data_IF_577239268316
#
_entry.id   IF_577239268316
#
_cell.length_a   1.000
_cell.length_b   1.000
_cell.length_c   1.000
_cell.angle_alpha   90.00
_cell.angle_beta   90.00
_cell.angle_gamma   90.00
#
_symmetry.space_group_name_H-M   'P 1'
#
loop_
_entity.id
_entity.type
_entity.pdbx_description
1 polymer ?
#
# COMPACT_ATOMS: atom_id res chain seq x y z
N UNK A 1 8.11 -23.59 2.39
CA UNK A 1 8.48 -22.56 1.78
C UNK A 1 9.90 -22.19 1.70
N UNK A 2 10.38 -21.60 0.86
CA UNK A 2 12.18 -22.04 0.43
C UNK A 2 12.71 -20.73 0.85
N UNK A 3 11.82 -19.39 1.05
CA UNK A 3 12.48 -18.15 0.24
C UNK A 3 13.19 -18.43 2.42
N UNK A 4 13.16 -18.40 3.29
CA UNK A 4 13.78 -18.21 4.17
C UNK A 4 15.40 -18.75 4.12
N UNK A 5 15.74 -19.81 3.58
CA UNK A 5 16.69 -20.76 2.94
C UNK A 5 17.44 -19.50 1.73
N UNK A 6 17.07 -19.55 1.28
CA UNK A 6 17.20 -18.60 0.04
C UNK A 6 17.94 -17.33 0.92
N UNK A 7 16.84 -16.82 1.70
CA UNK A 7 17.49 -15.48 2.37
C UNK A 7 18.88 -15.88 2.73
N UNK A 8 18.91 -16.88 3.63
CA UNK A 8 20.03 -17.10 4.55
C UNK A 8 21.22 -17.79 3.53
N UNK A 9 20.77 -18.34 2.77
CA UNK A 9 22.34 -18.87 1.49
C UNK A 9 22.70 -17.91 1.40
N UNK A 10 21.83 -16.33 0.41
CA UNK A 10 22.19 -15.13 0.39
C UNK A 10 23.14 -14.40 1.61
N UNK A 11 22.99 -14.44 2.49
CA UNK A 11 23.43 -13.86 3.89
C UNK A 11 24.98 -14.49 3.68
N UNK A 12 24.88 -16.01 3.87
CA UNK A 12 25.90 -16.41 4.18
C UNK A 12 26.95 -16.11 2.83
N UNK A 13 26.77 -16.31 1.51
CA UNK A 13 27.65 -15.61 0.45
C UNK A 13 28.08 -14.80 1.17
N UNK A 14 27.22 -13.20 1.14
CA UNK A 14 28.35 -12.19 1.43
C UNK A 14 29.10 -12.42 2.14
N UNK A 15 29.07 -13.07 3.61
CA UNK A 15 29.76 -13.24 4.93
C UNK A 15 30.98 -13.94 4.35
N UNK A 16 31.11 -14.95 3.61
CA UNK A 16 31.33 -15.92 3.13
C UNK A 16 32.61 -15.18 2.38
N UNK A 17 32.65 -13.94 1.02
CA UNK A 17 32.90 -13.29 0.27
C UNK A 17 33.65 -12.25 1.04
N UNK A 18 33.55 -12.01 2.49
CA UNK A 18 34.46 -11.13 3.46
C UNK A 18 33.46 -10.04 3.61
N UNK A 19 32.18 -9.92 3.25
CA UNK A 19 31.31 -8.91 3.51
C UNK A 19 30.50 -8.45 4.80
N UNK A 20 30.44 -7.51 5.11
CA UNK A 20 30.11 -7.32 6.40
C UNK A 20 28.13 -6.86 6.51
N UNK A 21 27.66 -7.76 7.65
CA UNK A 21 26.18 -7.22 7.68
C UNK A 21 25.96 -6.69 8.67
N UNK A 22 24.99 -5.89 9.32
CA UNK A 22 24.99 -5.22 10.12
C UNK A 22 23.66 -4.84 10.53
N UNK A 23 22.77 -5.23 11.66
CA UNK A 23 21.84 -4.96 11.98
C UNK A 23 21.43 -3.79 13.17
N UNK A 24 19.97 -3.52 13.22
CA UNK A 24 19.65 -2.31 13.78
C UNK A 24 20.73 -0.88 13.73
N UNK A 25 21.22 -0.58 12.29
CA UNK A 25 22.03 0.31 11.85
C UNK A 25 21.10 0.86 11.15
N UNK A 26 19.74 1.75 11.35
CA UNK A 26 19.06 2.35 10.70
C UNK A 26 19.99 3.97 10.17
N UNK A 27 20.27 4.23 8.19
CA UNK A 27 20.53 5.05 7.93
C UNK A 27 19.59 6.89 8.42
N UNK A 28 20.20 7.46 8.87
CA UNK A 28 19.41 8.76 9.42
C UNK A 28 20.02 9.85 8.63
N UNK A 29 21.58 9.96 8.01
CA UNK A 29 21.86 10.65 7.26
C UNK A 29 23.21 10.61 6.17
N UNK A 30 23.65 11.34 5.50
CA UNK A 30 24.79 11.06 4.54
C UNK A 30 25.41 11.71 4.37
N UNK A 31 26.42 12.18 3.79
CA UNK A 31 27.58 13.26 3.21
C UNK A 31 28.12 13.67 2.11
N UNK A 32 27.90 14.44 1.29
CA UNK A 32 27.52 14.50 -0.11
C UNK A 32 28.89 16.02 -0.18
N UNK A 33 29.91 15.84 -1.24
CA UNK A 33 30.98 16.43 -1.28
C UNK A 33 31.17 16.21 -2.63
N UNK A 34 31.58 17.54 -3.52
CA UNK A 34 31.56 17.32 -5.10
C UNK A 34 30.71 16.68 -5.53
N UNK A 35 29.33 16.23 -5.15
CA UNK A 35 28.59 15.22 -6.05
C UNK A 35 28.47 14.16 -6.12
N UNK A 36 29.36 13.75 -4.95
CA UNK A 36 29.49 12.27 -4.18
C UNK A 36 29.56 11.78 -3.05
N UNK A 37 28.51 10.63 -2.49
CA UNK A 37 28.16 10.53 -1.40
C UNK A 37 29.57 9.87 -0.85
N UNK A 38 29.91 10.18 0.23
CA UNK A 38 31.18 9.99 0.75
C UNK A 38 30.88 9.08 2.58
N UNK A 39 29.89 9.07 2.81
CA UNK A 39 29.52 8.44 3.77
C UNK A 39 27.92 8.48 4.23
N UNK A 40 27.38 7.61 5.15
CA UNK A 40 26.37 7.52 5.67
C UNK A 40 26.50 7.43 7.07
N UNK A 41 25.41 8.14 7.96
CA UNK A 41 25.28 8.31 9.41
C UNK A 41 23.86 7.01 9.81
N UNK A 42 24.37 6.57 10.52
CA UNK A 42 23.66 5.62 11.42
C UNK A 42 22.58 6.23 12.64
N UNK A 43 21.88 5.69 13.20
CA UNK A 43 20.83 6.73 14.09
C UNK A 43 21.64 6.39 15.68
N UNK A 44 22.76 5.52 15.48
CA UNK A 44 23.56 4.73 16.54
C UNK A 44 25.01 5.97 16.78
N UNK A 45 25.26 6.85 15.67
CA UNK A 45 26.30 7.68 15.36
C UNK A 45 27.29 7.03 14.68
N UNK A 46 27.34 6.39 14.34
CA UNK A 46 28.16 5.19 13.38
C UNK A 46 28.41 6.16 12.13
N UNK A 47 29.45 6.35 11.59
CA UNK A 47 29.99 6.95 10.22
C UNK A 47 30.89 5.61 9.50
N UNK A 48 30.11 5.27 8.12
CA UNK A 48 30.00 4.54 7.42
C UNK A 48 30.33 4.76 6.23
N UNK A 49 31.87 4.98 5.86
CA UNK A 49 32.48 5.62 4.70
C UNK A 49 32.60 4.24 3.32
N UNK A 50 33.06 4.93 2.23
CA UNK A 50 32.60 3.99 1.18
C UNK A 50 33.24 4.55 -0.04
N UNK A 51 33.86 3.98 -1.03
CA UNK A 51 33.84 4.43 -2.71
C UNK A 51 32.44 4.59 -3.30
N UNK A 52 31.14 3.46 -2.75
CA UNK A 52 30.54 3.98 -3.61
C UNK A 52 29.28 3.49 -2.60
N UNK A 53 27.82 4.15 -2.66
CA UNK A 53 26.68 3.51 -2.12
C UNK A 53 25.49 3.45 -2.27
N UNK A 54 25.12 1.99 -2.11
CA UNK A 54 23.79 1.45 -2.70
C UNK A 54 22.90 1.66 -2.34
N UNK A 55 21.72 2.65 -2.36
CA UNK A 55 20.60 2.75 -1.76
C UNK A 55 19.42 1.83 -2.30
N UNK A 56 19.20 0.76 -1.30
CA UNK A 56 18.26 -0.28 -1.54
C UNK A 56 16.70 -0.59 -0.58
N UNK A 57 16.69 0.45 0.08
CA UNK A 57 15.81 0.65 1.00
C UNK A 57 14.41 0.43 0.49
N UNK A 58 13.86 -0.05 -0.90
CA UNK A 58 12.67 -0.41 -1.13
C UNK A 58 11.61 1.14 -0.75
N UNK A 59 10.18 0.84 -1.51
CA UNK A 59 9.37 1.87 -1.94
C UNK A 59 9.14 2.55 -0.99
N UNK A 60 8.91 2.03 0.31
CA UNK A 60 7.85 1.81 1.30
C UNK A 60 8.67 3.01 2.84
N UNK A 61 10.48 3.26 2.55
CA UNK A 61 11.07 4.00 3.06
C UNK A 61 10.60 5.57 3.15
N UNK A 62 9.58 5.99 3.51
CA UNK A 62 9.08 7.17 2.88
C UNK A 62 10.12 8.50 4.31
N UNK A 63 10.69 7.94 5.29
CA UNK A 63 11.65 8.63 5.71
C UNK A 63 12.62 9.02 5.21
N UNK A 64 13.44 7.72 4.23
CA UNK A 64 14.74 8.35 3.40
C UNK A 64 14.30 8.75 2.15
N UNK A 65 13.00 9.00 1.47
CA UNK A 65 12.66 10.19 0.32
C UNK A 65 12.73 11.41 1.04
N UNK A 66 11.98 11.41 2.72
CA UNK A 66 12.38 12.77 3.10
C UNK A 66 14.02 13.50 3.28
N UNK A 67 14.31 12.49 3.48
CA UNK A 67 16.05 12.95 3.66
C UNK A 67 16.62 12.99 2.46
N UNK A 68 16.36 12.75 1.04
CA UNK A 68 16.65 12.70 0.04
C UNK A 68 16.71 13.96 -0.62
N UNK A 69 15.46 14.86 -0.57
CA UNK A 69 14.28 15.98 -0.74
C UNK A 69 15.33 16.48 0.45
N UNK A 70 15.38 17.00 1.69
CA UNK A 70 16.20 17.50 2.62
C UNK A 70 17.84 17.97 2.40
N UNK A 71 18.39 16.80 1.58
CA UNK A 71 19.68 17.28 0.95
C UNK A 71 19.81 17.59 -0.56
N UNK A 72 18.44 18.40 -1.07
CA UNK A 72 18.34 18.71 -2.11
C UNK A 72 18.78 17.10 -3.31
N UNK A 73 18.45 16.37 -3.14
CA UNK A 73 19.21 15.32 -4.11
C UNK A 73 17.58 15.03 -5.08
N UNK A 74 18.10 14.84 -6.55
CA UNK A 74 16.67 15.04 -7.46
C UNK A 74 15.96 14.37 -7.44
N UNK A 75 14.56 13.81 -7.01
CA UNK A 75 13.80 13.67 -6.89
C UNK A 75 12.24 13.86 -7.54
N UNK A 76 11.46 13.04 -7.60
CA UNK A 76 10.18 13.56 -8.68
C UNK A 76 8.94 12.77 -7.84
N UNK A 77 7.55 13.41 -7.35
CA UNK A 77 6.65 12.72 -7.42
C UNK A 77 6.22 11.97 -8.29
N UNK A 78 5.39 10.79 -8.40
CA UNK A 78 5.27 9.82 -9.30
C UNK A 78 4.05 9.14 -8.70
N UNK A 79 3.51 9.31 -10.13
CA UNK A 79 2.01 8.69 -9.71
C UNK A 79 2.10 7.17 -9.57
N UNK A 80 0.86 6.70 -8.77
CA UNK A 80 0.94 5.07 -8.09
C UNK A 80 -0.91 5.05 -7.83
N UNK A 81 -0.94 4.09 -7.24
CA UNK A 81 -2.35 3.37 -7.05
C UNK A 81 -2.13 3.40 -5.73
N UNK A 82 -4.16 3.62 -5.11
CA UNK A 82 -4.44 3.92 -3.89
C UNK A 82 -5.98 2.70 -3.37
N UNK A 83 -6.20 2.26 -2.70
CA UNK A 83 -7.55 1.95 -2.49
C UNK A 83 -7.69 1.26 -1.39
N UNK A 84 -8.36 -0.11 -1.78
CA UNK A 84 -8.74 -1.32 -0.78
C UNK A 84 -8.76 -2.43 -0.96
N UNK A 85 -8.61 -3.33 0.35
CA UNK A 85 -8.11 -4.56 0.21
C UNK A 85 -9.87 -5.59 0.17
N UNK A 86 -9.98 -6.22 -0.76
CA UNK A 86 -11.00 -6.79 -0.94
C UNK A 86 -10.67 -8.63 -0.41
N UNK A 87 -11.60 -8.87 0.67
CA UNK A 87 -11.50 -10.08 0.99
C UNK A 87 -13.01 -10.84 1.11
N UNK A 88 -12.99 -11.90 -0.18
CA UNK A 88 -14.33 -12.57 -0.07
C UNK A 88 -13.76 -13.96 0.79
N UNK A 89 -14.69 -15.53 1.03
CA UNK A 89 -14.99 -16.22 0.72
C UNK A 89 -13.99 -17.08 0.10
N UNK A 90 -13.38 -17.79 -0.23
CA UNK A 90 -13.30 -18.60 -1.42
C UNK A 90 -13.93 -19.11 -2.55
N UNK A 91 -15.04 -20.19 -1.69
CA UNK A 91 -15.59 -21.10 -1.95
C UNK A 91 -16.33 -19.96 -3.29
N UNK A 92 -16.63 -18.95 -3.11
CA UNK A 92 -17.27 -17.75 -3.78
C UNK A 92 -16.60 -17.44 -5.11
N UNK A 93 -15.29 -17.16 -5.27
CA UNK A 93 -14.40 -16.87 -5.99
C UNK A 93 -13.91 -18.50 -7.12
N UNK A 94 -13.80 -19.63 -6.49
CA UNK A 94 -14.28 -20.90 -6.86
C UNK A 94 -15.29 -21.41 -7.80
N UNK A 95 -16.42 -21.08 -6.81
CA UNK A 95 -17.64 -21.06 -7.54
C UNK A 95 -17.91 -19.95 -8.75
N UNK A 96 -17.50 -18.93 -9.23
CA UNK A 96 -17.42 -17.96 -9.85
C UNK A 96 -16.51 -18.39 -10.52
N UNK A 97 -15.37 -18.73 -10.80
CA UNK A 97 -14.22 -18.58 -11.52
C UNK A 97 -14.27 -20.50 -12.32
N UNK A 98 -14.69 -21.80 -11.49
CA UNK A 98 -15.19 -23.01 -12.27
C UNK A 98 -16.30 -23.45 -12.44
N UNK A 99 -17.58 -22.45 -12.42
CA UNK A 99 -18.78 -22.69 -12.72
C UNK A 99 -19.54 -24.52 -12.20
N UNK A 100 -18.85 -24.51 -11.08
CA UNK A 100 -19.25 -25.27 -9.56
C UNK A 100 -19.62 -24.88 -8.54
N UNK A 101 -20.58 -25.98 -7.75
CA UNK A 101 -20.90 -25.70 -6.46
C UNK A 101 -19.67 -26.12 -5.52
N UNK A 102 -19.03 -26.81 -5.72
CA UNK A 102 -17.74 -27.28 -5.17
C UNK A 102 -16.43 -27.62 -5.98
N UNK A 103 -15.12 -26.86 -5.47
CA UNK A 103 -13.74 -26.81 -6.53
C UNK A 103 -13.52 -28.45 -6.23
N UNK A 104 -13.08 -29.06 -7.04
CA UNK A 104 -12.77 -30.22 -7.21
C UNK A 104 -11.03 -30.13 -6.52
N UNK A 105 -10.57 -31.40 -5.67
CA UNK A 105 -9.84 -31.16 -4.84
C UNK A 105 -8.02 -31.04 -5.86
N UNK A 106 -8.09 -31.54 -6.81
CA UNK A 106 -6.84 -31.51 -7.81
C UNK A 106 -6.71 -29.79 -8.10
N UNK A 107 -8.14 -28.84 -8.41
CA UNK A 107 -7.88 -27.55 -9.03
C UNK A 107 -7.43 -26.87 -7.71
N UNK A 108 -6.32 -25.55 -8.23
CA UNK A 108 -5.56 -24.88 -7.27
C UNK A 108 -7.01 -23.84 -7.01
N UNK A 109 -6.93 -23.00 -5.87
CA UNK A 109 -7.88 -21.94 -5.11
C UNK A 109 -7.60 -21.26 -6.03
N UNK A 110 -9.12 -20.96 -6.88
CA UNK A 110 -9.33 -19.64 -8.14
C UNK A 110 -8.45 -18.22 -7.75
N UNK A 111 -8.30 -17.56 -8.89
CA UNK A 111 -7.55 -16.10 -8.58
C UNK A 111 -8.48 -15.72 -9.59
N UNK A 112 -8.30 -13.77 -9.45
CA UNK A 112 -9.22 -13.35 -10.83
C UNK A 112 -8.47 -12.18 -10.82
N UNK A 113 -8.69 -11.63 -11.99
CA UNK A 113 -8.12 -9.99 -12.72
C UNK A 113 -9.19 -9.51 -12.97
N UNK A 114 -9.34 -7.91 -12.69
CA UNK A 114 -10.21 -6.83 -12.40
C UNK A 114 -9.81 -5.91 -13.24
N UNK A 115 -10.04 -5.41 -14.34
CA UNK A 115 -10.04 -3.96 -14.73
C UNK A 115 -11.09 -3.60 -15.37
N UNK A 116 -11.31 -1.89 -15.09
CA UNK A 116 -12.13 -1.18 -15.81
C UNK A 116 -11.64 0.22 -15.56
N UNK A 117 -12.27 1.11 -16.31
CA UNK A 117 -12.05 2.54 -16.78
C UNK A 117 -13.47 3.10 -15.83
N UNK A 118 -13.41 3.82 -14.94
CA UNK A 118 -14.39 4.59 -13.67
C UNK A 118 -13.94 5.97 -13.96
N UNK A 119 -15.63 6.79 -14.75
CA UNK A 119 -14.47 8.25 -14.54
C UNK A 119 -13.16 8.97 -14.66
N UNK A 120 -12.69 8.46 -16.30
CA UNK A 120 -11.80 8.33 -16.87
C UNK A 120 -10.63 7.97 -16.05
N UNK A 121 -10.60 7.12 -14.69
CA UNK A 121 -9.49 6.53 -14.17
C UNK A 121 -9.43 4.79 -14.15
N UNK A 122 -8.38 4.51 -14.57
CA UNK A 122 -8.28 2.57 -14.51
C UNK A 122 -8.17 2.32 -12.62
N UNK A 123 -9.30 1.58 -12.38
CA UNK A 123 -9.68 0.64 -11.05
C UNK A 123 -9.25 -0.70 -11.81
N UNK A 124 -8.41 -1.25 -10.46
CA UNK A 124 -7.95 -2.51 -10.90
C UNK A 124 -7.66 -3.10 -9.79
N UNK A 125 -7.39 -4.90 -10.17
CA UNK A 125 -7.08 -5.63 -9.23
C UNK A 125 -5.52 -6.19 -9.00
N UNK A 126 -4.75 -5.85 -8.23
CA UNK A 126 -3.94 -5.69 -7.64
C UNK A 126 -3.15 -7.20 -6.30
N UNK A 127 -2.37 -7.91 -6.89
CA UNK A 127 -1.42 -8.41 -5.88
C UNK A 127 -3.11 -9.94 -5.07
N UNK A 128 -3.67 -10.29 -6.14
CA UNK A 128 -4.93 -11.18 -5.78
C UNK A 128 -4.17 -13.00 -5.16
N UNK A 129 -4.49 -13.01 -3.86
CA UNK A 129 -4.10 -13.59 -2.94
C UNK A 129 -5.03 -14.69 -2.92
N UNK A 130 -5.29 -16.00 -3.97
CA UNK A 130 -6.07 -17.10 -3.41
C UNK A 130 -5.63 -17.52 -2.19
N UNK A 131 -6.90 -18.56 -1.66
CA UNK A 131 -6.31 -19.22 -0.14
C UNK A 131 -5.15 -18.30 0.31
N UNK A 132 -5.71 -17.04 0.22
CA UNK A 132 -4.50 -15.86 1.10
C UNK A 132 -4.90 -15.47 2.84
N UNK A 133 -4.60 -14.05 3.10
CA UNK A 133 -4.67 -13.90 3.94
C UNK A 133 -4.52 -12.49 3.93
N UNK A 134 -4.97 -11.19 4.97
CA UNK A 134 -4.92 -10.20 4.87
C UNK A 134 -3.89 -9.87 5.61
N UNK A 135 -2.85 -9.07 5.86
CA UNK A 135 -1.71 -8.64 6.81
C UNK A 135 -1.21 -7.20 7.22
N UNK A 136 -0.92 -6.70 8.20
CA UNK A 136 -0.28 -5.05 8.45
C UNK A 136 0.82 -5.15 6.86
N UNK A 137 0.91 -3.84 6.91
CA UNK A 137 1.99 -3.27 6.10
C UNK A 137 2.41 -2.42 6.45
N UNK A 138 1.78 -1.81 7.41
CA UNK A 138 2.49 -0.05 7.90
C UNK A 138 4.27 -0.54 8.19
N UNK A 139 4.84 0.74 7.79
CA UNK A 139 6.30 1.25 7.81
C UNK A 139 6.55 2.26 9.09
N UNK A 140 5.38 2.97 9.55
CA UNK A 140 5.87 4.26 10.22
C UNK A 140 4.63 4.38 10.83
N UNK A 141 4.83 5.02 12.24
CA UNK A 141 3.94 4.75 13.45
C UNK A 141 3.20 5.99 13.04
N UNK A 142 1.67 5.28 13.63
CA UNK A 142 0.22 6.24 13.10
C UNK A 142 -0.41 5.89 11.67
N UNK A 143 -0.05 4.93 11.14
CA UNK A 143 -0.44 4.42 9.86
C UNK A 143 -0.87 3.47 9.69
N UNK A 144 -1.65 3.11 9.22
CA UNK A 144 -2.20 1.92 8.90
C UNK A 144 -2.06 1.52 7.18
N UNK A 145 -1.62 -0.03 6.88
CA UNK A 145 -1.64 -0.10 5.94
C UNK A 145 -2.01 -1.88 5.62
N UNK A 146 -2.21 -1.73 4.76
CA UNK A 146 -3.49 -3.60 4.92
C UNK A 146 -2.15 -4.04 2.92
N UNK A 147 -2.16 -5.43 3.37
CA UNK A 147 -1.79 -5.83 2.15
C UNK A 147 -2.42 -7.54 2.18
N UNK A 148 -2.03 -8.09 1.00
CA UNK A 148 -2.14 -9.31 1.06
C UNK A 148 -1.05 -10.35 0.61
N UNK A 149 -1.49 -11.83 1.32
CA UNK A 149 -0.40 -12.72 1.34
C UNK A 149 -0.83 -13.78 1.22
N UNK A 150 -0.49 -14.98 0.76
CA UNK A 150 -1.13 -16.52 0.07
C UNK A 150 0.54 -17.26 1.11
N UNK A 151 -0.06 -18.59 1.35
CA UNK A 151 0.92 -19.49 2.30
C UNK A 151 0.93 -20.05 1.23
N UNK A 152 2.25 -20.93 0.68
CA UNK A 152 2.22 -22.01 0.01
C UNK A 152 1.23 -22.69 -0.30
N UNK A 153 0.39 -23.15 0.25
CA UNK A 153 -0.56 -24.31 0.50
C UNK A 153 -1.87 -23.66 -0.21
N UNK A 154 -1.93 -22.30 -0.04
CA UNK A 154 -3.45 -21.37 -0.75
C UNK A 154 -4.75 -22.06 -0.10
N UNK A 155 -4.47 -22.55 1.71
CA UNK A 155 -5.18 -23.56 2.35
C UNK A 155 -6.38 -22.38 3.08
N UNK A 156 -5.95 -21.03 2.66
CA UNK A 156 -6.94 -20.50 3.95
C UNK A 156 -8.28 -20.54 3.35
N UNK A 157 -9.35 -20.10 4.04
CA UNK A 157 -10.66 -20.08 3.53
C UNK A 157 -11.08 -18.96 2.36
N UNK A 158 -10.24 -17.89 2.89
CA UNK A 158 -10.48 -16.53 1.81
C UNK A 158 -9.54 -16.54 0.62
N UNK A 159 -9.90 -15.59 0.11
CA UNK A 159 -9.49 -14.92 -1.28
C UNK A 159 -9.47 -13.27 -1.10
N UNK A 160 -8.40 -12.96 -1.19
CA UNK A 160 -8.18 -11.44 -1.17
C UNK A 160 -7.37 -10.76 -2.28
N UNK A 161 -8.09 -9.30 -2.86
CA UNK A 161 -7.09 -8.68 -3.63
C UNK A 161 -7.20 -7.10 -3.11
N UNK A 162 -6.09 -7.01 -3.67
CA UNK A 162 -6.25 -5.23 -3.60
C UNK A 162 -7.15 -4.29 -4.81
N UNK A 163 -8.27 -3.75 -4.42
CA UNK A 163 -8.94 -3.05 -5.26
C UNK A 163 -8.08 -1.39 -5.49
N UNK A 164 -7.83 -0.91 -5.96
CA UNK A 164 -6.78 0.50 -6.36
C UNK A 164 -7.24 0.95 -7.75
N UNK A 165 -7.33 2.58 -7.22
CA UNK A 165 -7.44 3.69 -8.09
C UNK A 165 -6.02 4.77 -8.65
N UNK A 166 -6.18 4.98 -9.75
CA UNK A 166 -4.75 5.33 -9.98
C UNK A 166 -4.72 6.44 -9.47
N UNK A 167 -3.84 6.80 -8.56
CA UNK A 167 -3.62 8.58 -8.35
C UNK A 167 -2.53 9.17 -9.04
N UNK A 168 -3.04 10.51 -9.79
CA UNK A 168 -2.47 11.33 -10.50
C UNK A 168 -1.48 12.53 -9.23
N UNK A 169 -0.80 13.62 -9.73
CA UNK A 169 -0.36 14.32 -9.20
C UNK A 169 -1.78 15.47 -9.07
N UNK A 170 -2.55 15.51 -9.57
CA UNK A 170 -3.66 17.25 -9.84
C UNK A 170 -4.60 16.40 -8.58
N UNK A 171 -4.94 14.96 -8.38
CA UNK A 171 -5.78 14.71 -7.48
C UNK A 171 -5.43 14.76 -6.43
N UNK A 172 -4.20 14.53 -6.09
CA UNK A 172 -3.46 15.10 -4.39
C UNK A 172 -3.27 16.68 -4.08
N UNK A 173 -3.30 17.79 -5.37
CA UNK A 173 -3.29 18.71 -5.67
C UNK A 173 -4.86 19.56 -4.91
N UNK A 174 -5.64 19.01 -5.67
CA UNK A 174 -7.47 18.97 -5.65
C UNK A 174 -7.23 18.93 -3.89
N UNK A 175 -6.94 17.42 -3.67
CA UNK A 175 -7.02 16.87 -2.03
C UNK A 175 -7.22 18.26 -1.20
N UNK A 176 -5.76 18.96 -1.39
CA UNK A 176 -5.06 19.90 0.02
C UNK A 176 -5.44 20.85 -0.70
N UNK A 177 -6.74 21.26 -1.41
CA UNK A 177 -6.99 22.10 -1.64
C UNK A 177 -8.13 22.34 -0.01
N UNK A 178 -8.30 21.40 0.45
CA UNK A 178 -9.49 21.55 1.85
C UNK A 178 -8.72 22.22 2.89
N UNK A 179 -9.01 23.27 3.44
CA UNK A 179 -8.04 23.78 4.75
C UNK A 179 -8.21 22.97 5.89
N UNK A 180 -8.52 21.33 5.81
CA UNK A 180 -8.67 20.74 7.20
C UNK A 180 -7.30 19.29 6.45
N UNK A 181 -6.90 18.94 5.31
CA UNK A 181 -6.07 18.43 4.70
C UNK A 181 -4.68 19.00 5.15
N UNK A 182 -5.29 20.73 4.54
CA UNK A 182 -3.72 21.34 4.83
C UNK A 182 -3.18 21.32 6.37
N UNK A 183 -3.71 21.75 7.25
CA UNK A 183 -3.66 21.33 8.87
C UNK A 183 -3.71 20.56 9.23
N UNK A 184 -3.65 19.13 8.16
CA UNK A 184 -3.13 17.69 8.96
C UNK A 184 -1.39 17.30 8.73
N UNK A 185 -1.81 17.91 6.89
CA UNK A 185 -0.33 18.00 5.84
C UNK A 185 0.43 18.95 7.31
N UNK A 186 0.58 20.43 7.69
CA UNK A 186 1.33 20.70 8.89
C UNK A 186 1.76 20.73 9.71
N UNK A 187 0.88 19.62 10.34
CA UNK A 187 1.08 18.64 11.43
C UNK A 187 2.04 17.40 11.37
N UNK A 188 1.15 16.47 10.19
CA UNK A 188 2.41 15.66 9.90
C UNK A 188 3.39 15.73 8.82
N UNK A 189 3.77 16.69 8.36
CA UNK A 189 5.05 17.24 7.62
C UNK A 189 5.45 18.77 8.04
N UNK A 190 6.12 18.94 8.93
CA UNK A 190 6.52 20.50 8.92
C UNK A 190 7.29 21.06 8.07
N UNK A 191 8.23 20.85 7.30
CA UNK A 191 8.92 20.76 6.29
C UNK A 191 8.29 20.94 4.87
N UNK A 192 7.07 20.48 4.71
CA UNK A 192 6.02 20.49 3.69
C UNK A 192 6.12 21.82 2.88
N UNK A 193 6.39 22.03 1.73
CA UNK A 193 6.40 23.48 1.04
C UNK A 193 4.64 23.86 0.99
N UNK A 194 3.72 23.84 1.86
CA UNK A 194 2.69 24.16 1.55
C UNK A 194 2.31 25.32 0.69
N UNK A 195 3.07 26.29 0.14
CA UNK A 195 2.72 27.20 -0.76
C UNK A 195 2.90 27.06 -1.78
N UNK A 196 3.74 25.81 -2.06
CA UNK A 196 4.28 25.35 -3.58
C UNK A 196 4.53 23.60 -3.69
N UNK A 197 3.10 23.13 -3.02
CA UNK A 197 3.18 21.72 -3.06
C UNK A 197 3.21 21.66 -4.63
N UNK A 198 2.98 22.44 -5.44
CA UNK A 198 2.29 21.78 -6.93
C UNK A 198 4.27 21.39 -7.38
N UNK A 199 5.30 21.93 -6.65
CA UNK A 199 6.59 21.89 -6.96
C UNK A 199 7.12 21.01 -5.80
N UNK A 200 6.58 20.47 -5.00
CA UNK A 200 7.30 20.16 -4.08
C UNK A 200 7.38 18.10 -4.61
N UNK A 201 8.51 17.77 -4.72
CA UNK A 201 8.66 15.70 -5.02
C UNK A 201 7.85 14.99 -4.08
N UNK A 202 7.55 15.49 -2.98
CA UNK A 202 6.62 14.79 -1.95
C UNK A 202 5.23 14.58 -1.91
N UNK A 203 4.65 15.30 -2.73
CA UNK A 203 3.44 15.74 -2.75
C UNK A 203 2.63 14.24 -2.92
N UNK A 204 3.05 13.39 -3.20
CA UNK A 204 2.41 12.02 -3.55
C UNK A 204 2.46 11.32 -2.40
N UNK A 205 3.88 11.48 -1.54
CA UNK A 205 3.91 10.69 -0.46
C UNK A 205 3.27 10.97 0.85
N UNK A 206 2.94 12.74 0.81
CA UNK A 206 2.36 13.14 1.65
C UNK A 206 0.30 12.52 1.18
N UNK A 207 0.35 12.31 0.14
CA UNK A 207 -1.02 12.25 0.39
C UNK A 207 -1.26 11.23 0.73
N UNK A 208 -0.77 9.89 0.62
CA UNK A 208 -0.59 8.48 0.82
C UNK A 208 -1.00 8.71 2.34
N UNK A 209 0.67 8.80 2.93
CA UNK A 209 0.65 8.88 4.20
C UNK A 209 -0.63 9.83 5.09
N UNK A 210 -1.10 10.67 4.67
CA UNK A 210 -2.53 11.11 4.92
C UNK A 210 -3.83 10.31 5.15
N UNK A 211 -3.67 9.22 3.81
CA UNK A 211 -4.69 8.69 3.70
C UNK A 211 -4.55 7.08 4.63
N UNK A 212 -3.23 6.91 5.35
CA UNK A 212 -2.59 6.11 5.80
C UNK A 212 -2.90 6.27 7.24
N UNK A 213 -3.03 7.53 7.50
CA UNK A 213 -3.00 8.37 9.24
C UNK A 213 -4.59 8.40 9.43
N UNK A 214 -5.13 8.29 8.32
CA UNK A 214 -6.97 8.44 8.32
C UNK A 214 -7.43 6.77 8.76
N UNK A 215 -6.98 6.44 7.79
CA UNK A 215 -7.33 4.69 8.07
C UNK A 215 -6.79 4.29 10.13
N UNK A 216 -5.76 4.71 10.08
CA UNK A 216 -5.38 4.13 11.59
C UNK A 216 -5.84 4.91 12.64
N UNK A 217 -6.62 6.31 12.28
CA UNK A 217 -7.55 6.92 13.00
C UNK A 217 -8.88 6.13 13.97
N UNK A 218 -9.37 6.35 12.58
CA UNK A 218 -10.45 5.37 12.09
C UNK A 218 -10.57 3.93 12.94
N UNK A 219 -9.27 3.06 12.58
CA UNK A 219 -9.52 1.80 13.57
C UNK A 219 -9.58 2.06 14.84
N UNK A 220 -9.51 2.74 15.33
CA UNK A 220 -9.08 3.62 16.82
C UNK A 220 -7.74 3.74 17.32
N UNK A 221 -6.38 4.21 16.39
CA UNK A 221 -5.08 4.51 17.07
C UNK A 221 -4.43 3.07 17.13
N UNK A 222 -4.83 1.97 16.27
CA UNK A 222 -4.45 1.12 16.51
C UNK A 222 -4.32 0.20 15.04
N UNK A 223 -3.41 -1.41 15.20
CA UNK A 223 -3.50 -1.60 13.85
C UNK A 223 -5.07 -2.82 13.56
N UNK A 224 -6.37 -2.33 14.08
CA UNK A 224 -7.51 -2.45 13.75
C UNK A 224 -7.87 -1.57 12.57
N UNK A 225 -8.15 -2.37 11.43
CA UNK A 225 -8.85 -1.88 10.24
C UNK A 225 -9.92 -1.38 9.94
N UNK A 226 -10.42 0.00 9.36
CA UNK A 226 -11.85 -0.27 9.18
C UNK A 226 -12.03 -0.53 8.42
N UNK A 227 -13.29 -0.89 7.77
CA UNK A 227 -14.11 -2.40 7.05
C UNK A 227 -15.66 -1.63 7.05
N UNK A 228 -15.92 -2.50 5.74
CA UNK A 228 -16.96 -2.17 5.10
C UNK A 228 -17.75 -3.46 4.56
N UNK A 229 -18.99 -3.78 4.20
CA UNK A 229 -19.21 -4.74 3.45
C UNK A 229 -19.65 -4.24 2.27
N UNK A 230 -18.83 -5.26 1.14
CA UNK A 230 -18.87 -4.41 -0.19
C UNK A 230 -19.72 -3.85 -0.42
N UNK A 231 -21.35 -4.53 -0.51
CA UNK A 231 -22.87 -3.94 -1.13
C UNK A 231 -22.97 -2.64 -0.21
N UNK A 232 -22.61 -2.36 0.76
CA UNK A 232 -23.12 -1.81 2.40
C UNK A 232 -22.28 -0.18 1.37
N UNK A 233 -21.12 -0.31 0.82
CA UNK A 233 -19.63 0.16 0.63
C UNK A 233 -20.36 1.17 -0.25
N UNK A 234 -20.59 0.31 -1.45
CA UNK A 234 -20.97 0.50 -2.46
C UNK A 234 -22.57 1.78 -2.62
N UNK A 235 -23.42 1.05 -1.38
CA UNK A 235 -24.54 1.81 -1.43
C UNK A 235 -24.20 3.11 -0.38
N UNK A 236 -22.64 3.54 -0.02
CA UNK A 236 -22.63 4.77 0.83
C UNK A 236 -22.95 3.76 2.24
N UNK A 237 -23.67 3.19 2.86
CA UNK A 237 -24.05 2.39 3.84
C UNK A 237 -22.96 2.18 5.04
N UNK A 238 -23.37 2.27 5.99
CA UNK A 238 -22.40 1.55 7.23
C UNK A 238 -22.81 0.38 7.35
N UNK A 239 -22.00 -0.29 7.72
CA UNK A 239 -22.36 -1.90 7.55
C UNK A 239 -22.97 -1.67 9.76
N UNK A 240 -23.40 -2.59 9.90
CA UNK A 240 -23.73 -2.79 11.26
C UNK A 240 -23.04 -4.01 11.70
N UNK A 241 -23.29 -4.93 10.76
CA UNK A 241 -22.10 -6.54 11.24
C UNK A 241 -20.92 -6.87 10.10
N UNK A 242 -19.83 -6.63 10.50
CA UNK A 242 -18.81 -7.41 9.78
C UNK A 242 -18.68 -8.95 9.58
N UNK A 243 -18.51 -9.54 8.10
CA UNK A 243 -18.61 -10.97 8.07
C UNK A 243 -17.21 -11.29 8.89
N UNK A 244 -16.75 -12.67 8.87
CA UNK A 244 -14.97 -13.05 9.61
C UNK A 244 -14.17 -12.69 7.82
N UNK A 245 -13.00 -12.49 8.74
CA UNK A 245 -11.94 -11.68 7.84
C UNK A 245 -10.50 -12.82 8.14
N UNK A 246 -9.52 -12.23 7.77
CA UNK A 246 -8.52 -13.09 7.85
C UNK A 246 -7.68 -11.77 8.29
N UNK A 247 -8.00 -11.03 8.65
CA UNK A 247 -6.67 -9.90 8.94
C UNK A 247 -7.26 -10.40 10.30
N UNK A 248 -5.83 -10.57 11.33
CA UNK A 248 -5.67 -10.84 12.57
C UNK A 248 -5.73 -9.72 13.52
N UNK A 249 -5.06 -8.73 13.30
CA UNK A 249 -6.02 -7.50 14.21
C UNK A 249 -6.50 -7.00 14.70
N UNK A 250 -8.29 -7.37 13.78
CA UNK A 250 -9.18 -7.22 13.39
C UNK A 250 -9.85 -6.24 12.38
N UNK A 251 -11.00 -5.67 12.24
CA UNK A 251 -11.92 -4.66 11.53
C UNK A 251 -12.76 -4.18 12.83
N UNK A 252 -13.49 -2.92 12.42
CA UNK A 252 -13.85 -2.01 12.84
C UNK A 252 -14.94 -1.40 11.61
N UNK A 253 -16.01 -1.68 11.97
CA UNK A 253 -16.94 -1.14 11.17
C UNK A 253 -17.02 0.25 10.65
N UNK A 254 -16.98 1.00 9.64
CA UNK A 254 -16.72 2.26 9.87
C UNK A 254 -17.42 3.15 7.99
N UNK A 255 -17.59 4.00 8.24
CA UNK A 255 -17.78 4.36 6.78
C UNK A 255 -16.45 5.25 6.48
N UNK A 256 -16.56 4.06 5.28
CA UNK A 256 -14.76 4.50 4.67
C UNK A 256 -14.96 5.98 3.78
N UNK A 257 -16.27 6.42 3.86
CA UNK A 257 -16.17 8.03 3.30
C UNK A 257 -15.04 8.94 4.05
N UNK A 258 -14.82 8.53 5.54
CA UNK A 258 -13.57 9.61 5.90
C UNK A 258 -12.83 9.05 6.22
N UNK A 259 -12.27 8.38 5.35
CA UNK A 259 -11.23 7.58 5.20
C UNK A 259 -10.29 7.57 4.11
N UNK A 260 -11.19 7.13 2.79
CA UNK A 260 -10.92 7.34 1.45
C UNK A 260 -11.03 8.99 0.91
N UNK A 261 -10.27 9.27 0.29
CA UNK A 261 -10.68 10.44 -0.63
C UNK A 261 -11.78 10.25 -1.51
N UNK A 262 -12.82 11.16 -1.90
CA UNK A 262 -13.97 11.45 -2.31
C UNK A 262 -13.56 10.42 -3.89
N UNK A 263 -12.89 11.17 -5.02
CA UNK A 263 -12.19 10.03 -6.05
C UNK A 263 -12.09 9.09 -6.22
N UNK A 264 -11.51 8.27 -5.32
CA UNK A 264 -10.81 6.76 -4.74
C UNK A 264 -12.13 6.27 -4.57
N UNK A 265 -13.39 6.68 -3.57
CA UNK A 265 -13.86 5.96 -3.37
C UNK A 265 -15.16 5.79 -4.01
N UNK A 266 -15.50 7.07 -4.65
CA UNK A 266 -16.38 7.08 -5.78
C UNK A 266 -16.34 5.87 -7.04
N UNK A 267 -14.90 6.15 -7.33
CA UNK A 267 -14.58 5.15 -8.54
C UNK A 267 -14.47 3.90 -7.98
N UNK A 268 -14.01 3.50 -6.89
CA UNK A 268 -14.10 1.88 -6.47
C UNK A 268 -15.68 1.76 -6.36
N UNK A 269 -16.54 2.45 -5.39
CA UNK A 269 -18.13 1.95 -5.44
C UNK A 269 -18.80 1.39 -7.02
N UNK A 270 -18.65 2.38 -7.99
CA UNK A 270 -18.74 1.93 -8.98
C UNK A 270 -18.03 1.20 -9.94
N UNK A 271 -16.90 0.67 -9.82
CA UNK A 271 -16.48 -0.39 -10.06
C UNK A 271 -16.83 -1.69 -9.49
N UNK A 272 -17.02 -1.60 -8.69
CA UNK A 272 -17.57 -3.17 -7.76
C UNK A 272 -18.97 -3.94 -8.58
N UNK A 273 -19.91 -2.54 -8.49
CA UNK A 273 -21.15 -2.93 -9.84
C UNK A 273 -21.33 -3.31 -10.81
N UNK A 274 -19.64 -2.82 -11.81
CA UNK A 274 -19.49 -3.43 -12.97
C UNK A 274 -18.43 -4.29 -13.06
N UNK A 275 -17.85 -4.93 -12.10
CA UNK A 275 -17.01 -6.40 -11.69
C UNK A 275 -18.26 -7.16 -11.06
N UNK A 276 -19.21 -7.01 -10.59
CA UNK A 276 -19.99 -7.98 -10.36
C UNK A 276 -20.98 -8.17 -11.52
N UNK A 277 -21.23 -7.65 -12.43
CA UNK A 277 -21.81 -7.97 -13.66
C UNK A 277 -20.48 -8.09 -14.78
N UNK A 278 -19.77 -8.51 -14.38
CA UNK A 278 -18.61 -9.10 -15.28
C UNK A 278 -18.65 -10.11 -14.98
N UNK A 279 -18.57 -10.38 -13.27
CA UNK A 279 -18.05 -12.04 -12.67
C UNK A 279 -19.47 -11.99 -11.59
N UNK A 280 -20.82 -12.45 -11.80
CA UNK A 280 -21.64 -13.03 -10.98
C UNK A 280 -21.20 -13.59 -10.11
N UNK A 281 -21.44 -12.70 -8.76
CA UNK A 281 -21.40 -13.42 -7.56
C UNK A 281 -20.02 -12.76 -6.34
N UNK A 282 -19.49 -12.03 -7.57
CA UNK A 282 -18.16 -11.06 -6.81
C UNK A 282 -18.61 -10.10 -5.97
N UNK A 283 -19.65 -9.39 -6.57
CA UNK A 283 -20.57 -8.49 -5.78
C UNK A 283 -21.75 -8.84 -4.74
N UNK A 284 -20.79 -8.93 -3.47
CA UNK A 284 -21.86 -9.72 -2.19
C UNK A 284 -21.08 -8.98 -0.70
N UNK A 285 -22.63 -9.02 0.11
CA UNK A 285 -22.20 -8.24 1.27
C UNK A 285 -21.36 -9.59 1.88
N UNK A 286 -21.32 -11.14 1.07
CA UNK A 286 -20.18 -11.65 2.21
C UNK A 286 -18.76 -11.09 2.25
N UNK A 287 -18.71 -10.06 1.10
CA UNK A 287 -17.27 -9.88 0.72
C UNK A 287 -17.00 -8.55 1.51
N UNK A 288 -16.03 -8.21 2.31
CA UNK A 288 -15.16 -7.69 3.09
C UNK A 288 -14.14 -6.03 1.97
N UNK A 289 -14.01 -5.27 2.64
CA UNK A 289 -13.61 -3.51 1.97
C UNK A 289 -13.08 -3.25 3.13
N UNK A 290 -11.63 -3.71 3.18
CA UNK A 290 -10.47 -3.29 4.45
C UNK A 290 -9.95 -2.07 3.44
N UNK A 291 -9.65 -1.03 4.29
CA UNK A 291 -8.78 0.43 4.58
C UNK A 291 -7.80 0.06 5.09
N UNK A 292 -6.40 0.47 4.80
CA UNK A 292 -6.23 0.97 3.29
C UNK A 292 -5.12 0.27 2.78
N UNK A 293 -4.80 -0.40 1.35
CA UNK A 293 -3.89 -0.71 -0.04
C UNK A 293 -3.26 0.74 -0.63
N UNK A 294 -1.72 1.18 -0.26
CA UNK A 294 -1.54 2.08 -0.40
C UNK A 294 -0.09 2.12 -1.14
N UNK A 295 0.40 0.40 -0.98
CA UNK A 295 1.61 0.10 -1.32
C UNK A 295 1.61 -0.42 -2.49
N UNK A 296 1.21 -0.44 -3.29
CA UNK A 296 1.60 -0.86 -4.95
C UNK A 296 2.93 -0.33 -5.88
N UNK A 297 2.93 1.11 -5.38
CA UNK A 297 4.37 1.21 -5.83
C UNK A 297 4.98 2.76 -5.24
N UNK A 298 6.14 3.15 -5.16
CA UNK A 298 6.16 4.39 -4.64
C UNK A 298 5.90 5.55 -5.10
N UNK A 299 5.39 6.11 -4.43
CA UNK A 299 5.10 7.68 -4.91
C UNK A 299 6.06 8.65 -5.38
N UNK A 300 7.14 7.89 -4.97
CA UNK A 300 8.68 8.72 -5.33
C UNK A 300 9.31 8.25 -6.42
N UNK A 301 9.86 9.05 -6.97
CA UNK A 301 11.33 8.51 -8.53
C UNK A 301 12.17 9.02 -8.47
N UNK A 302 13.50 8.22 -7.79
CA UNK A 302 14.82 8.91 -8.27
C UNK A 302 14.94 8.98 -10.04
N UNK A 303 15.21 9.96 -11.10
CA UNK A 303 15.25 10.23 -11.97
C UNK A 303 16.65 9.57 -12.18
N UNK A 304 16.31 8.61 -13.34
CA UNK A 304 17.89 8.20 -13.83
C UNK A 304 18.42 9.00 -15.54
N UNK A 305 19.41 9.49 -15.52
CA UNK A 305 19.56 10.06 -16.99
C UNK A 305 20.25 8.74 -17.80
N UNK A 306 19.65 8.62 -19.15
CA UNK A 306 19.86 7.87 -20.37
C UNK A 306 21.47 7.65 -20.22
N UNK A 307 21.89 8.59 -19.89
CA UNK A 307 23.61 8.68 -20.30
C UNK A 307 24.46 7.41 -18.89
N UNK A 308 23.56 7.48 -17.95
CA UNK A 308 24.42 7.00 -17.00
C UNK A 308 23.73 5.70 -16.75
#
# INVERSE_FOLDING_TARGET
>A
NKLPQIIQAMRQQILDAGGIIEFEQKMVDFTIENGVVKSVQTQNGDIISGDAVVLATGHSAGDIFTLLSSKKVLIEAKPFALGVRIEHPQEIIDRVQYHCILRDENLPPASYGLVEQVHGKGVFSFCMCPGGIIAPAATSAGQLVVNGWSPSKRNNPYANSGMVVEVQKQDALDYFKEANHKKLLESMFPMAQINDLANDPLLLLYFQAMVEKKSFDAGGGKFVAPANRMVDFSTNKTSNTLANCSYIPGLAAHNLENVLPHFIRKNLQDAFVVFGKKMKGYYTNEAQVVATESRTSSPVRIPRDAAT
#
